data_IF_933701198453
#
_entry.id   IF_933701198453
#
_cell.length_a   1.000
_cell.length_b   1.000
_cell.length_c   1.000
_cell.angle_alpha   90.00
_cell.angle_beta   90.00
_cell.angle_gamma   90.00
#
_symmetry.space_group_name_H-M   'P 1'
#
loop_
_entity.id
_entity.type
_entity.pdbx_description
1 polymer ?
#
# COMPACT_ATOMS: atom_id res chain seq x y z
N UNK A 1 24.90 55.43 34.72
CA UNK A 1 24.67 54.83 35.20
C UNK A 1 23.60 53.69 34.40
N UNK A 2 23.70 52.93 33.31
CA UNK A 2 22.95 51.77 32.39
C UNK A 2 22.61 50.83 33.35
N UNK A 3 21.43 50.51 33.11
CA UNK A 3 21.09 48.89 33.73
C UNK A 3 20.88 48.08 32.41
N UNK A 4 21.90 46.91 32.60
CA UNK A 4 21.77 45.71 31.61
C UNK A 4 20.57 44.92 32.00
N UNK A 5 20.11 44.86 30.91
CA UNK A 5 18.89 43.39 31.07
C UNK A 5 19.22 42.67 30.09
N UNK A 6 19.52 41.41 30.94
CA UNK A 6 19.64 40.53 30.01
C UNK A 6 18.67 39.64 29.51
N UNK A 7 18.29 39.54 28.42
CA UNK A 7 17.52 38.52 27.40
C UNK A 7 18.10 37.03 27.69
N UNK A 8 17.91 36.15 28.62
CA UNK A 8 18.03 34.86 28.23
C UNK A 8 16.70 33.93 27.09
N UNK A 9 17.53 34.49 25.77
CA UNK A 9 16.21 33.78 24.93
C UNK A 9 16.34 31.56 25.05
N UNK A 10 15.13 31.68 26.12
CA UNK A 10 15.54 29.77 25.98
C UNK A 10 15.64 29.37 24.78
N UNK A 11 16.52 28.93 23.94
CA UNK A 11 16.42 27.03 23.42
C UNK A 11 16.18 26.18 24.36
N UNK A 12 15.48 25.29 23.54
CA UNK A 12 14.85 24.09 24.33
C UNK A 12 13.19 24.19 25.30
N UNK A 13 12.28 24.82 24.31
CA UNK A 13 10.98 24.66 25.19
C UNK A 13 9.69 24.48 23.62
N UNK A 14 10.65 24.28 22.77
CA UNK A 14 9.67 23.63 21.39
C UNK A 14 9.68 22.31 20.84
N UNK A 15 10.44 21.67 21.53
CA UNK A 15 10.72 20.24 21.24
C UNK A 15 9.65 19.11 21.88
N UNK A 16 9.12 19.80 22.95
CA UNK A 16 8.32 18.44 23.68
C UNK A 16 6.69 19.12 23.87
N UNK A 17 6.32 19.27 22.51
CA UNK A 17 5.44 19.32 21.53
C UNK A 17 5.14 18.83 20.86
N UNK A 18 5.74 16.63 21.24
CA UNK A 18 4.87 16.10 21.74
C UNK A 18 3.92 15.63 20.39
N UNK A 19 4.11 15.02 19.18
CA UNK A 19 3.75 13.89 19.08
C UNK A 19 2.39 13.02 19.67
N UNK A 20 0.91 14.03 19.79
CA UNK A 20 0.07 13.69 20.39
C UNK A 20 -0.93 14.09 19.55
N UNK A 21 -0.57 14.19 17.65
CA UNK A 21 -1.31 14.10 16.45
C UNK A 21 -0.66 13.54 15.47
N UNK A 22 0.11 12.87 15.67
CA UNK A 22 0.51 11.65 14.67
C UNK A 22 -0.21 10.94 15.22
N UNK A 23 -1.34 10.69 14.46
CA UNK A 23 -2.57 9.46 14.80
C UNK A 23 -1.19 8.23 13.40
N UNK A 24 -0.18 7.53 14.11
CA UNK A 24 -0.04 6.42 13.69
C UNK A 24 -1.25 5.63 14.32
N UNK A 25 -2.17 5.68 13.14
CA UNK A 25 -2.48 4.30 13.12
C UNK A 25 -1.61 2.72 12.80
N UNK A 26 -1.44 2.66 14.20
CA UNK A 26 -0.91 1.81 14.37
C UNK A 26 -1.48 0.21 13.82
N UNK A 27 0.05 0.23 12.50
CA UNK A 27 -1.16 -1.52 11.87
C UNK A 27 -0.53 -2.11 12.67
N UNK A 28 -1.97 -3.12 12.99
CA UNK A 28 -2.15 -4.12 13.59
C UNK A 28 -1.63 -4.96 13.38
N UNK A 29 -0.39 -5.42 14.58
CA UNK A 29 0.49 -6.66 14.25
C UNK A 29 0.07 -8.08 15.02
N UNK A 30 0.14 -9.30 14.34
CA UNK A 30 -0.21 -10.61 14.94
C UNK A 30 0.77 -10.77 15.92
N UNK A 31 0.20 -10.62 17.05
CA UNK A 31 1.35 -10.84 18.73
C UNK A 31 1.93 -12.33 17.85
N UNK A 32 3.00 -12.53 18.43
CA UNK A 32 4.13 -14.05 18.65
C UNK A 32 3.00 -15.12 19.05
N UNK A 33 2.85 -16.32 18.14
CA UNK A 33 2.41 -17.71 18.73
C UNK A 33 2.67 -17.95 20.34
N UNK A 34 4.13 -17.26 20.92
CA UNK A 34 4.91 -17.88 22.10
C UNK A 34 3.67 -16.89 22.96
N UNK A 35 3.31 -15.88 22.63
CA UNK A 35 2.91 -14.58 23.64
C UNK A 35 1.43 -15.06 24.59
N UNK A 36 1.26 -14.72 25.83
CA UNK A 36 0.64 -15.09 26.68
C UNK A 36 -0.84 -14.85 25.63
N UNK A 37 -1.65 -16.07 25.78
CA UNK A 37 -2.95 -16.61 25.42
C UNK A 37 -2.37 -16.77 23.42
N UNK A 38 -1.52 -16.84 23.40
CA UNK A 38 -1.35 -17.21 21.95
C UNK A 38 -1.14 -18.66 21.93
N UNK A 39 -1.14 -19.29 20.77
CA UNK A 39 -0.29 -20.46 20.15
C UNK A 39 -0.46 -20.37 18.32
N UNK A 40 -0.14 -21.74 18.33
CA UNK A 40 0.03 -21.98 16.68
C UNK A 40 -0.98 -21.82 15.30
N UNK A 41 -2.31 -21.85 15.88
CA UNK A 41 -3.62 -22.00 15.86
C UNK A 41 -4.17 -20.56 15.88
N UNK A 42 -4.23 -19.92 16.62
CA UNK A 42 -4.68 -18.59 16.45
C UNK A 42 -3.92 -17.57 16.33
N UNK A 43 -2.49 -17.66 16.09
CA UNK A 43 -1.35 -17.30 14.81
C UNK A 43 -2.35 -17.12 13.81
N UNK A 44 -2.12 -18.39 13.36
CA UNK A 44 -2.21 -18.40 11.96
C UNK A 44 -3.44 -17.73 11.48
N UNK A 45 -4.73 -17.97 12.40
CA UNK A 45 -5.81 -17.34 12.02
C UNK A 45 -5.83 -16.07 12.32
N UNK A 46 -5.00 -14.98 12.64
CA UNK A 46 -4.50 -13.39 12.72
C UNK A 46 -4.03 -13.35 11.39
N UNK A 47 -3.05 -14.08 11.25
CA UNK A 47 -2.40 -14.02 9.61
C UNK A 47 -3.27 -13.88 8.93
N UNK A 48 -3.54 -14.89 8.48
CA UNK A 48 -4.60 -15.29 7.64
C UNK A 48 -5.71 -13.87 7.42
N UNK A 49 -6.38 -12.76 8.83
CA UNK A 49 -6.78 -11.96 8.46
C UNK A 49 -6.49 -11.20 8.48
N UNK A 50 -4.84 -10.59 8.31
CA UNK A 50 -4.21 -9.76 7.93
C UNK A 50 -3.79 -9.90 6.60
N UNK A 51 -3.70 -10.72 5.81
CA UNK A 51 -3.41 -11.11 4.61
C UNK A 51 -4.82 -11.19 3.71
N UNK A 52 -5.89 -11.27 4.50
CA UNK A 52 -7.13 -11.15 3.74
C UNK A 52 -7.73 -9.94 3.39
N UNK A 53 -6.64 -8.64 4.06
CA UNK A 53 -6.77 -7.35 3.87
C UNK A 53 -7.64 -6.44 5.14
N UNK A 54 -7.37 -6.91 6.25
CA UNK A 54 -8.15 -6.72 7.29
C UNK A 54 -7.47 -5.70 7.80
N UNK A 55 -8.39 -4.45 8.04
CA UNK A 55 -7.84 -2.85 8.42
C UNK A 55 -8.04 -3.00 10.28
N UNK A 56 -8.75 -3.26 10.70
CA UNK A 56 -9.38 -3.35 12.27
C UNK A 56 -10.05 -4.41 12.58
N UNK A 57 -9.23 -4.67 13.62
CA UNK A 57 -9.02 -5.89 14.55
C UNK A 57 -10.11 -6.03 15.72
N UNK A 58 -11.07 -6.58 15.96
CA UNK A 58 -11.72 -7.27 17.24
C UNK A 58 -10.96 -7.99 18.05
N UNK A 59 -10.20 -7.99 19.20
CA UNK A 59 -9.90 -9.22 20.08
C UNK A 59 -10.40 -9.26 21.37
N UNK A 60 -10.79 -10.36 21.47
CA UNK A 60 -12.01 -10.85 22.42
C UNK A 60 -11.07 -11.48 24.09
N UNK A 61 -11.42 -11.32 24.73
CA UNK A 61 -10.65 -11.55 25.60
C UNK A 61 -10.99 -12.80 26.34
N UNK A 62 -10.10 -13.84 25.25
CA UNK A 62 -10.35 -15.41 25.53
C UNK A 62 -8.71 -15.86 25.48
N UNK A 63 -8.76 -17.05 26.11
CA UNK A 63 -7.59 -17.78 25.78
C UNK A 63 -7.45 -19.17 25.77
N UNK A 64 -7.15 -19.36 24.06
CA UNK A 64 -6.42 -18.44 23.13
C UNK A 64 -7.12 -17.38 22.63
N UNK A 65 -6.52 -16.14 22.52
CA UNK A 65 -7.08 -15.00 21.80
C UNK A 65 -7.99 -15.26 20.80
N UNK A 66 -8.93 -14.99 20.44
CA UNK A 66 -9.84 -14.59 19.02
C UNK A 66 -9.78 -13.42 18.23
N UNK A 67 -9.40 -13.58 17.14
CA UNK A 67 -9.54 -12.34 16.19
C UNK A 67 -10.83 -12.46 15.49
N UNK A 68 -11.37 -11.05 15.16
CA UNK A 68 -12.42 -10.70 14.26
C UNK A 68 -12.24 -9.60 13.59
N UNK A 69 -11.87 -9.56 11.97
CA UNK A 69 -12.19 -8.66 11.20
C UNK A 69 -13.46 -7.32 11.83
N UNK A 70 -12.98 -6.30 11.97
CA UNK A 70 -14.28 -5.36 12.59
C UNK A 70 -13.96 -4.00 10.88
N UNK A 71 -12.89 -3.97 10.40
CA UNK A 71 -13.39 -3.74 9.17
C UNK A 71 -12.50 -4.48 8.12
N UNK A 72 -12.96 -4.92 7.12
CA UNK A 72 -12.01 -5.74 5.68
C UNK A 72 -12.20 -4.44 4.69
N UNK A 73 -11.44 -4.26 4.08
CA UNK A 73 -11.18 -3.52 2.98
C UNK A 73 -11.45 -4.27 1.97
N UNK A 74 -12.67 -3.33 1.56
CA UNK A 74 -13.53 -3.81 0.59
C UNK A 74 -12.93 -3.43 -0.47
N UNK A 75 -12.89 -4.15 -1.79
CA UNK A 75 -12.06 -3.16 -3.08
C UNK A 75 -13.24 -2.89 -3.66
N UNK A 76 -13.68 -1.65 -4.52
CA UNK A 76 -14.57 -1.38 -4.89
C UNK A 76 -14.48 -1.41 -6.47
N UNK A 77 -13.29 -1.58 -7.22
CA UNK A 77 -13.08 -1.08 -8.67
C UNK A 77 -11.89 -2.40 -9.07
N UNK A 78 -11.63 -2.78 -10.06
CA UNK A 78 -11.28 -3.73 -10.39
C UNK A 78 -10.00 -3.38 -11.69
N UNK A 79 -8.98 -3.45 -12.18
CA UNK A 79 -8.17 -2.98 -13.18
C UNK A 79 -7.90 -4.39 -13.92
N UNK A 80 -7.67 -4.49 -15.52
CA UNK A 80 -6.87 -5.50 -16.10
C UNK A 80 -6.14 -4.41 -17.12
N UNK A 81 -4.66 -5.37 -16.92
CA UNK A 81 -3.24 -4.99 -16.76
C UNK A 81 -3.10 -5.73 -18.72
N UNK A 82 -2.57 -5.21 -19.54
CA UNK A 82 -2.11 -6.31 -20.75
C UNK A 82 -0.73 -5.97 -20.78
N UNK A 83 -0.08 -7.26 -20.98
CA UNK A 83 1.24 -7.01 -21.07
C UNK A 83 2.10 -7.69 -22.54
N UNK A 84 2.72 -7.03 -22.95
CA UNK A 84 3.59 -7.01 -23.96
C UNK A 84 5.11 -7.82 -24.19
N UNK A 85 5.34 -8.42 -25.10
CA UNK A 85 7.19 -8.71 -25.31
C UNK A 85 8.06 -7.38 -25.11
N UNK A 86 7.29 -6.31 -25.57
CA UNK A 86 8.73 -4.96 -25.42
C UNK A 86 7.75 -3.62 -24.90
N UNK A 87 8.73 -2.91 -24.61
CA UNK A 87 8.75 -1.78 -23.76
C UNK A 87 7.68 -0.79 -24.47
N UNK A 88 7.36 -0.89 -25.78
CA UNK A 88 6.81 -0.18 -26.53
C UNK A 88 5.59 -0.76 -26.99
N UNK A 89 4.93 -1.72 -26.04
CA UNK A 89 3.71 -2.13 -26.30
C UNK A 89 3.20 -2.87 -28.07
N UNK A 90 4.27 -3.55 -28.28
CA UNK A 90 3.85 -3.38 -29.81
C UNK A 90 3.25 -4.87 -30.02
N UNK A 91 2.45 -5.23 -31.36
CA UNK A 91 1.83 -6.28 -31.69
C UNK A 91 0.52 -6.68 -30.42
N UNK A 92 0.18 -7.92 -30.07
CA UNK A 92 -0.43 -8.95 -29.18
C UNK A 92 -0.18 -8.70 -27.95
N UNK A 93 -0.85 -8.29 -26.86
CA UNK A 93 -0.47 -8.97 -25.48
C UNK A 93 -0.66 -10.36 -25.22
N UNK A 94 0.69 -10.57 -25.06
CA UNK A 94 0.82 -11.80 -24.77
C UNK A 94 0.25 -12.24 -23.68
N UNK A 95 -0.23 -11.71 -22.07
CA UNK A 95 -1.13 -12.01 -21.17
C UNK A 95 -2.22 -10.51 -20.92
N UNK A 96 -3.35 -11.07 -20.29
CA UNK A 96 -4.19 -9.78 -19.15
C UNK A 96 -3.87 -10.51 -17.93
N UNK A 97 -3.75 -9.39 -17.26
CA UNK A 97 -3.73 -9.69 -15.69
C UNK A 97 -4.92 -9.02 -15.01
N UNK A 98 -5.54 -9.02 -14.24
CA UNK A 98 -6.89 -8.75 -13.42
C UNK A 98 -6.49 -8.69 -12.15
N UNK A 99 -6.75 -8.22 -11.74
CA UNK A 99 -6.59 -7.88 -9.97
C UNK A 99 -7.67 -6.37 -9.74
N UNK A 100 -7.99 -6.89 -7.80
CA UNK A 100 -9.23 -5.40 -7.48
C UNK A 100 -8.42 -4.50 -7.17
N UNK A 101 -8.51 -3.45 -6.80
CA UNK A 101 -8.24 -2.33 -6.36
C UNK A 101 -9.34 -1.07 -6.35
N UNK A 102 -9.25 -0.19 -6.23
CA UNK A 102 -9.91 0.63 -5.43
C UNK A 102 -10.66 2.04 -6.78
N UNK A 103 -11.29 2.95 -6.00
CA UNK A 103 -11.83 3.87 -7.01
C UNK A 103 -11.21 5.11 -6.64
N UNK A 104 -10.46 5.01 -5.22
CA UNK A 104 -9.88 6.05 -4.72
C UNK A 104 -8.58 5.86 -4.32
N UNK A 105 -7.89 6.75 -4.51
CA UNK A 105 -6.40 7.03 -3.85
C UNK A 105 -6.76 6.86 -2.16
N UNK A 106 -5.47 5.63 -1.84
CA UNK A 106 -5.14 5.91 -0.62
C UNK A 106 -4.00 5.72 0.01
N UNK A 107 -3.57 5.88 1.29
CA UNK A 107 -2.07 6.03 1.26
C UNK A 107 -1.56 5.09 1.98
N UNK A 108 -2.24 3.91 1.54
CA UNK A 108 -1.74 2.51 2.09
C UNK A 108 -0.37 1.91 1.31
N UNK A 109 0.42 1.76 2.07
CA UNK A 109 1.62 1.12 1.66
C UNK A 109 1.84 0.37 1.25
N UNK A 110 2.50 -0.42 -0.24
CA UNK A 110 2.16 -1.90 -0.80
C UNK A 110 3.54 -2.45 -0.53
N UNK A 111 4.12 -3.27 0.08
CA UNK A 111 6.02 -4.24 -0.39
C UNK A 111 5.07 -4.97 -0.60
N UNK A 112 6.10 -6.04 -1.24
CA UNK A 112 6.43 -7.26 -1.94
C UNK A 112 7.64 -8.02 -1.79
N UNK A 113 8.17 -9.48 -0.98
CA UNK A 113 9.24 -9.78 -1.28
C UNK A 113 9.85 -9.50 -2.70
N UNK A 114 9.20 -10.23 -3.77
CA UNK A 114 9.33 -10.12 -5.12
C UNK A 114 10.26 -8.83 -5.18
N UNK A 115 9.95 -7.60 -4.76
CA UNK A 115 10.45 -6.18 -4.64
C UNK A 115 11.08 -5.37 -3.64
N UNK A 116 12.14 -6.07 -3.15
CA UNK A 116 12.53 -5.62 -2.07
C UNK A 116 13.20 -4.23 -2.22
N UNK A 117 13.07 -3.49 -3.23
CA UNK A 117 13.09 -2.12 -3.07
C UNK A 117 12.34 -1.39 -3.83
N UNK A 118 10.97 -1.95 -3.97
CA UNK A 118 10.10 -0.98 -4.55
C UNK A 118 9.34 -1.15 -3.29
N UNK A 119 8.48 0.14 -3.05
CA UNK A 119 6.99 -0.18 -2.41
C UNK A 119 6.01 1.08 -3.44
N UNK A 120 4.58 0.63 -3.32
CA UNK A 120 3.86 0.83 -4.15
C UNK A 120 2.59 1.80 -3.20
N UNK A 121 2.33 2.56 -3.03
CA UNK A 121 1.41 3.33 -3.03
C UNK A 121 -0.32 3.81 -4.00
N UNK A 122 -0.59 4.33 -3.38
CA UNK A 122 -2.48 4.95 -4.31
C UNK A 122 -2.40 4.33 -5.88
N UNK A 123 -3.11 2.95 -5.61
CA UNK A 123 -3.24 1.92 -6.51
C UNK A 123 -4.83 2.59 -6.46
N UNK A 124 -5.23 2.87 -7.55
CA UNK A 124 -6.88 2.98 -7.66
C UNK A 124 -7.13 3.16 -8.95
N UNK A 125 -8.36 3.18 -9.30
CA UNK A 125 -9.08 3.19 -11.19
C UNK A 125 -9.48 5.08 -10.76
N UNK A 126 -9.20 5.54 -11.40
CA UNK A 126 -9.62 7.30 -11.27
C UNK A 126 -11.18 7.15 -12.39
N UNK A 127 -12.29 7.49 -11.50
CA UNK A 127 -13.45 7.13 -12.03
C UNK A 127 -13.72 8.03 -12.97
N UNK A 128 -13.39 9.46 -13.16
CA UNK A 128 -13.45 10.47 -14.09
C UNK A 128 -12.92 10.29 -15.61
N UNK A 129 -11.64 9.85 -15.33
CA UNK A 129 -10.72 9.74 -16.66
C UNK A 129 -10.83 7.91 -16.86
N UNK A 130 -10.96 7.09 -15.73
CA UNK A 130 -10.67 5.83 -16.18
C UNK A 130 -9.72 5.33 -16.30
N UNK A 131 -8.25 6.21 -15.81
CA UNK A 131 -6.98 5.65 -15.95
C UNK A 131 -6.96 4.76 -14.23
N UNK A 132 -6.01 4.03 -14.74
CA UNK A 132 -5.48 3.89 -13.45
C UNK A 132 -4.27 4.66 -13.02
N UNK A 133 -3.79 4.79 -11.69
CA UNK A 133 -2.70 5.48 -10.78
C UNK A 133 -2.21 4.56 -10.00
N UNK A 134 -0.88 4.52 -9.84
CA UNK A 134 -0.18 4.54 -8.81
C UNK A 134 1.03 5.12 -8.56
N UNK A 135 2.03 5.19 -7.36
CA UNK A 135 2.86 6.00 -7.14
C UNK A 135 4.17 4.81 -6.64
N UNK A 136 5.07 5.10 -7.49
CA UNK A 136 5.90 3.88 -6.62
C UNK A 136 7.09 4.66 -6.11
N UNK A 137 7.37 3.87 -5.19
CA UNK A 137 8.63 4.54 -4.69
C UNK A 137 9.77 3.42 -4.61
N UNK A 138 10.93 4.22 -5.24
CA UNK A 138 12.08 3.48 -5.65
C UNK A 138 13.36 3.60 -3.98
N UNK A 139 14.08 2.90 -3.69
CA UNK A 139 14.50 2.08 -2.77
C UNK A 139 13.78 2.32 -1.60
N UNK A 140 12.75 1.89 -0.90
CA UNK A 140 11.91 2.14 -0.13
C UNK A 140 11.01 0.79 0.52
N UNK A 141 10.89 0.90 1.53
CA UNK A 141 9.78 -0.38 1.71
C UNK A 141 8.67 0.19 2.46
N UNK A 142 9.17 1.11 3.59
CA UNK A 142 7.73 2.14 3.90
C UNK A 142 6.74 3.05 3.30
N UNK A 143 6.85 2.82 1.99
CA UNK A 143 6.38 4.56 0.74
C UNK A 143 6.51 5.62 1.25
N UNK A 144 8.12 5.97 2.63
CA UNK A 144 8.00 7.22 3.55
C UNK A 144 8.78 8.00 2.58
N UNK A 145 8.77 8.90 3.30
CA UNK A 145 9.99 9.74 2.37
C UNK A 145 11.20 9.86 3.87
N UNK A 146 10.80 9.09 4.50
CA UNK A 146 11.57 8.64 5.85
C UNK A 146 12.79 8.13 5.64
N UNK A 147 13.74 9.00 4.63
CA UNK A 147 15.27 9.01 4.41
C UNK A 147 16.23 10.40 4.81
N UNK A 148 16.87 9.77 5.40
CA UNK A 148 17.78 11.41 6.01
C UNK A 148 17.47 12.75 5.02
N UNK A 149 18.13 13.68 5.60
CA UNK A 149 18.30 14.76 4.49
C UNK A 149 19.19 14.90 3.83
N UNK A 150 20.07 13.91 3.72
CA UNK A 150 21.01 13.49 2.77
C UNK A 150 20.87 12.74 1.41
N UNK A 151 19.99 12.06 1.92
CA UNK A 151 19.54 11.05 0.91
C UNK A 151 17.78 11.27 0.04
N UNK A 152 17.56 12.38 0.17
CA UNK A 152 16.42 13.05 -0.83
C UNK A 152 16.73 12.91 -1.87
N UNK A 153 17.75 13.11 -2.67
CA UNK A 153 18.21 12.88 -4.00
C UNK A 153 18.03 11.70 -4.64
N UNK A 154 17.92 10.69 -3.68
CA UNK A 154 17.99 9.41 -4.27
C UNK A 154 16.55 8.66 -3.92
N UNK A 155 15.53 9.47 -2.90
CA UNK A 155 14.08 8.35 -3.22
C UNK A 155 13.63 9.44 -4.24
N UNK A 156 13.34 9.22 -5.19
CA UNK A 156 12.35 9.72 -6.23
C UNK A 156 10.91 8.60 -6.17
N UNK A 157 9.86 8.90 -5.85
CA UNK A 157 8.47 8.56 -6.05
C UNK A 157 8.79 9.13 -7.65
N UNK A 158 7.48 7.83 -8.14
CA UNK A 158 7.19 8.18 -9.45
C UNK A 158 5.58 8.33 -9.38
N UNK A 159 4.78 9.03 -9.37
CA UNK A 159 3.28 8.80 -10.08
C UNK A 159 3.19 8.28 -11.68
N UNK A 160 2.58 6.83 -11.83
CA UNK A 160 2.40 6.20 -12.98
C UNK A 160 1.11 5.80 -13.04
N UNK A 161 0.65 6.80 -14.43
CA UNK A 161 -0.56 6.51 -14.90
C UNK A 161 -0.71 5.67 -16.21
N UNK A 162 -1.75 4.70 -15.95
CA UNK A 162 -1.67 4.02 -16.99
C UNK A 162 -2.97 3.98 -17.46
N UNK A 163 -2.87 4.33 -19.07
CA UNK A 163 -3.95 5.20 -19.68
C UNK A 163 -4.45 3.78 -21.01
N UNK A 164 -5.19 3.35 -21.55
CA UNK A 164 -5.23 2.02 -22.98
C UNK A 164 -4.19 2.96 -24.26
N UNK A 165 -3.26 3.99 -24.03
CA UNK A 165 -2.75 4.60 -25.24
C UNK A 165 -1.72 4.84 -24.93
N UNK A 166 -1.21 4.49 -23.85
CA UNK A 166 0.45 4.62 -23.78
C UNK A 166 0.92 3.36 -23.05
N UNK A 167 2.21 3.12 -23.06
CA UNK A 167 3.23 2.13 -22.58
C UNK A 167 3.48 2.23 -21.73
N UNK A 168 4.08 1.65 -20.70
CA UNK A 168 5.19 1.80 -19.39
C UNK A 168 5.33 0.43 -19.26
N UNK A 169 6.61 0.28 -19.91
CA UNK A 169 7.27 -0.88 -19.54
C UNK A 169 7.02 -2.02 -20.10
N UNK A 170 6.10 -2.25 -21.18
CA UNK A 170 5.62 -2.88 -21.77
C UNK A 170 3.98 -3.52 -21.24
N UNK A 171 3.80 -2.75 -20.03
CA UNK A 171 2.10 -2.64 -19.96
C UNK A 171 0.87 -1.80 -20.01
N UNK A 172 0.17 -2.06 -20.30
CA UNK A 172 -1.41 -1.06 -20.95
C UNK A 172 -2.30 -1.28 -20.31
N UNK A 173 -3.15 0.04 -20.09
CA UNK A 173 -4.46 -0.64 -19.26
C UNK A 173 -5.04 -0.89 -20.37
N UNK A 174 -5.31 -2.30 -19.99
CA UNK A 174 -7.07 -2.47 -20.87
C UNK A 174 -7.86 -1.87 -20.31
N UNK A 175 -7.99 -2.21 -18.84
CA UNK A 175 -9.74 -1.48 -18.21
C UNK A 175 -9.71 -1.19 -16.82
N UNK A 176 -10.38 -0.38 -16.44
CA UNK A 176 -10.75 0.12 -15.14
C UNK A 176 -12.45 -0.22 -15.04
N UNK A 177 -12.62 -1.03 -14.09
CA UNK A 177 -13.98 -1.25 -13.99
C UNK A 177 -14.64 -1.09 -12.33
N UNK A 178 -15.09 -0.20 -12.06
CA UNK A 178 -15.86 -0.08 -10.60
C UNK A 178 -16.81 -0.83 -10.34
N UNK A 179 -16.50 -2.24 -10.21
CA UNK A 179 -17.03 -3.22 -9.21
C UNK A 179 -16.41 -4.26 -9.17
N UNK A 180 -16.62 -4.99 -8.00
CA UNK A 180 -15.04 -6.22 -7.77
C UNK A 180 -15.12 -7.18 -8.48
N UNK A 181 -13.61 -7.15 -8.65
CA UNK A 181 -13.22 -8.33 -9.74
C UNK A 181 -14.27 -9.24 -9.98
N UNK A 182 -14.60 -10.08 -10.90
CA UNK A 182 -15.02 -11.53 -10.95
C UNK A 182 -14.38 -12.59 -10.31
N UNK A 183 -14.97 -13.24 -9.05
CA UNK A 183 -14.02 -13.68 -8.60
C UNK A 183 -13.42 -15.46 -8.71
N UNK A 184 -13.74 -15.46 -10.53
CA UNK A 184 -13.08 -16.37 -11.19
C UNK A 184 -11.78 -15.89 -11.77
N UNK A 185 -11.26 -14.63 -11.35
CA UNK A 185 -9.96 -14.11 -11.80
C UNK A 185 -9.13 -13.84 -11.10
N UNK A 186 -9.69 -13.57 -9.84
CA UNK A 186 -8.53 -13.98 -8.71
C UNK A 186 -7.24 -15.16 -8.54
N UNK A 187 -6.11 -14.74 -9.71
CA UNK A 187 -5.17 -15.79 -9.30
C UNK A 187 -4.90 -17.01 -10.48
N UNK A 188 -5.50 -16.76 -11.87
CA UNK A 188 -5.27 -17.40 -13.03
C UNK A 188 -4.81 -16.47 -13.71
N UNK A 189 -3.44 -16.60 -14.36
CA UNK A 189 -2.65 -16.08 -15.38
C UNK A 189 -3.52 -16.22 -16.79
N UNK A 190 -4.49 -15.65 -17.22
CA UNK A 190 -4.92 -16.22 -18.42
C UNK A 190 -4.33 -16.68 -19.70
N UNK A 191 -4.06 -17.52 -19.81
CA UNK A 191 -2.94 -17.44 -20.83
C UNK A 191 -3.55 -17.51 -21.85
N UNK A 192 -3.21 -16.20 -23.36
CA UNK A 192 -4.00 -16.47 -24.38
C UNK A 192 -3.87 -17.47 -25.37
N UNK A 193 -5.15 -17.97 -25.31
CA UNK A 193 -4.90 -19.06 -26.08
C UNK A 193 -4.70 -18.54 -27.60
N UNK A 194 -3.66 -19.30 -27.96
CA UNK A 194 -2.99 -19.22 -29.49
C UNK A 194 -3.61 -19.41 -30.89
#
# INVERSE_FOLDING_TARGET
MSRTISRQQSTLAFLVFWCLLSMCRGAFECPAATAPCMNEENHAQCMKLLESGCEEFDTFESCPLQFACSKQLVTDACVTLLVFPDDKCTGKPLQKMTFPTFSKPRNDCYHDEATKNLSIQSRYCDRETGNWHETVYFGSEDCGETKPWWQFWSTKSMDIVFTPDNCVDGYRLGKCQFQPCDSEMNGKAATADS
#
